data_IF_463293155142
#
_entry.id   IF_463293155142
#
_cell.length_a   1.000
_cell.length_b   1.000
_cell.length_c   1.000
_cell.angle_alpha   90.00
_cell.angle_beta   90.00
_cell.angle_gamma   90.00
#
_symmetry.space_group_name_H-M   'P 1'
#
loop_
_entity.id
_entity.type
_entity.pdbx_description
1 polymer ?
#
# COMPACT_ATOMS: atom_id res chain seq x y z
N UNK A 1 -17.28 34.33 20.62
CA UNK A 1 -16.29 34.53 20.65
C UNK A 1 -15.04 33.07 20.69
N UNK A 2 -15.99 32.66 21.65
CA UNK A 2 -15.08 31.19 22.21
C UNK A 2 -15.07 30.44 20.47
N UNK A 3 -16.45 30.26 19.45
CA UNK A 3 -16.53 29.01 18.47
C UNK A 3 -15.61 29.41 17.90
N UNK A 4 -15.13 31.12 17.07
CA UNK A 4 -14.59 31.68 16.18
C UNK A 4 -13.00 30.53 16.23
N UNK A 5 -12.23 30.73 17.33
CA UNK A 5 -11.10 30.07 17.58
C UNK A 5 -11.20 29.03 17.56
N UNK A 6 -11.89 28.18 18.24
CA UNK A 6 -12.32 25.80 18.01
C UNK A 6 -12.18 26.18 16.39
N UNK A 7 -12.97 27.17 15.38
CA UNK A 7 -12.88 26.71 14.03
C UNK A 7 -11.88 26.96 13.87
N UNK A 8 -10.77 28.32 14.08
CA UNK A 8 -9.15 28.28 13.54
C UNK A 8 -8.83 27.14 13.96
N UNK A 9 -8.77 26.54 14.92
CA UNK A 9 -7.95 25.55 15.43
C UNK A 9 -7.78 24.18 14.57
N UNK A 10 -9.18 24.09 14.30
CA UNK A 10 -9.31 22.44 13.78
C UNK A 10 -8.97 22.80 12.26
N UNK A 11 -9.05 24.19 11.78
CA UNK A 11 -8.36 24.20 10.25
C UNK A 11 -7.53 24.30 10.17
N UNK A 12 -6.37 24.27 11.29
CA UNK A 12 -5.30 24.57 11.63
C UNK A 12 -4.69 23.09 11.16
N UNK A 13 -5.47 22.16 12.30
CA UNK A 13 -5.15 20.86 12.34
C UNK A 13 -5.52 20.18 10.96
N UNK A 14 -6.57 20.36 10.49
CA UNK A 14 -6.95 19.47 9.11
C UNK A 14 -5.76 19.76 7.94
N UNK A 15 -5.06 21.45 8.16
CA UNK A 15 -4.12 21.91 7.02
C UNK A 15 -2.92 21.48 7.27
N UNK A 16 -2.49 21.16 8.79
CA UNK A 16 -0.72 20.40 9.06
C UNK A 16 -1.69 18.94 8.54
N UNK A 17 -2.47 18.24 8.93
CA UNK A 17 -1.84 16.95 8.15
C UNK A 17 -2.40 16.80 6.91
N UNK A 18 -3.21 17.61 6.01
CA UNK A 18 -2.59 17.69 4.50
C UNK A 18 -1.34 17.81 4.46
N UNK A 19 -1.16 18.30 4.64
CA UNK A 19 0.78 19.13 4.61
C UNK A 19 1.52 17.68 5.17
N UNK A 20 1.38 16.52 6.22
CA UNK A 20 1.70 15.92 6.25
C UNK A 20 2.13 14.73 5.55
N UNK A 21 0.90 14.46 5.22
CA UNK A 21 0.26 13.50 4.31
C UNK A 21 0.86 13.66 2.94
N UNK A 22 0.84 14.69 2.38
CA UNK A 22 1.40 15.11 0.96
C UNK A 22 2.86 15.07 1.46
N UNK A 23 3.62 15.14 2.45
CA UNK A 23 4.92 15.49 2.43
C UNK A 23 5.28 13.94 2.74
N UNK A 24 4.68 12.60 3.66
CA UNK A 24 4.63 11.31 3.30
C UNK A 24 4.41 10.78 1.77
N UNK A 25 3.85 11.02 1.23
CA UNK A 25 3.39 10.52 -0.17
C UNK A 25 4.67 10.84 -1.42
N UNK A 26 5.52 12.07 -0.75
CA UNK A 26 6.55 12.31 -2.18
C UNK A 26 7.52 11.65 -1.24
N UNK A 27 7.56 11.30 -0.01
CA UNK A 27 8.57 10.50 0.41
C UNK A 27 8.73 9.42 -0.18
N UNK A 28 7.69 8.63 -0.01
CA UNK A 28 7.25 7.42 -0.30
C UNK A 28 7.64 6.99 -1.92
N UNK A 29 7.22 7.80 -2.52
CA UNK A 29 6.97 8.33 -4.16
C UNK A 29 8.79 8.39 -4.52
N UNK A 30 9.63 8.94 -3.81
CA UNK A 30 11.22 9.18 -4.09
C UNK A 30 12.08 8.23 -3.53
N UNK A 31 11.56 7.29 -2.61
CA UNK A 31 11.96 6.08 -1.69
C UNK A 31 11.82 5.04 -2.91
N UNK A 32 10.47 4.80 -3.09
CA UNK A 32 10.30 3.94 -4.68
C UNK A 32 11.38 4.23 -5.45
N UNK A 33 11.28 5.25 -6.11
CA UNK A 33 12.11 5.37 -7.71
C UNK A 33 13.29 4.98 -7.39
N UNK A 34 13.66 5.42 -6.46
CA UNK A 34 15.48 5.24 -5.69
C UNK A 34 15.90 3.66 -5.65
N UNK A 35 15.05 3.12 -5.31
CA UNK A 35 14.59 1.50 -4.99
C UNK A 35 14.83 1.16 -6.14
N UNK A 36 13.81 1.20 -7.32
CA UNK A 36 14.09 0.36 -8.58
C UNK A 36 14.89 0.92 -9.59
N UNK A 37 15.83 2.06 -9.47
CA UNK A 37 16.88 2.65 -9.90
C UNK A 37 18.38 2.09 -9.48
N UNK A 38 18.17 1.56 -8.20
CA UNK A 38 19.23 0.64 -7.77
C UNK A 38 19.08 -0.98 -8.20
N UNK A 39 18.03 -1.48 -8.59
CA UNK A 39 18.05 -2.39 -8.96
C UNK A 39 18.49 -2.87 -10.77
N UNK A 40 18.11 -1.74 -11.24
CA UNK A 40 18.47 -1.54 -12.47
C UNK A 40 20.12 -1.81 -13.04
N UNK A 41 21.42 -1.88 -11.91
CA UNK A 41 23.07 -1.92 -11.99
C UNK A 41 23.35 -3.33 -12.29
N UNK A 42 22.50 -4.83 -11.91
CA UNK A 42 23.16 -5.99 -12.33
C UNK A 42 21.90 -6.34 -12.98
N UNK A 43 22.55 -7.83 -13.49
CA UNK A 43 21.98 -9.21 -13.90
C UNK A 43 20.63 -9.46 -12.93
N UNK A 44 20.03 -8.81 -12.25
CA UNK A 44 19.03 -9.41 -11.06
C UNK A 44 17.94 -9.67 -12.00
N UNK A 45 17.55 -10.96 -12.01
CA UNK A 45 16.37 -11.20 -12.73
C UNK A 45 15.14 -10.61 -12.04
N UNK A 46 14.28 -9.96 -12.61
CA UNK A 46 13.13 -8.77 -10.94
C UNK A 46 12.05 -10.33 -10.95
N UNK A 47 12.48 -10.29 -9.74
CA UNK A 47 12.15 -11.82 -9.08
C UNK A 47 10.19 -10.70 -8.74
N UNK A 48 9.43 -10.39 -9.38
CA UNK A 48 8.38 -9.86 -9.15
C UNK A 48 6.94 -10.97 -8.49
N UNK A 49 5.82 -10.55 -8.24
CA UNK A 49 4.61 -11.35 -8.17
C UNK A 49 3.74 -10.15 -8.06
N UNK A 50 1.88 -10.51 -8.45
CA UNK A 50 1.59 -9.88 -8.16
C UNK A 50 -0.02 -10.43 -8.59
N UNK A 51 -1.52 -10.51 -7.70
CA UNK A 51 -2.71 -11.04 -7.72
C UNK A 51 -3.60 -10.16 -7.99
N UNK A 52 -3.97 -10.41 -9.13
CA UNK A 52 -5.43 -10.37 -9.44
C UNK A 52 -7.17 -11.06 -9.21
N UNK A 53 -7.63 -9.71 -8.39
CA UNK A 53 -8.75 -10.25 -7.97
C UNK A 53 -10.11 -10.27 -9.50
N UNK A 54 -10.56 -11.66 -9.77
CA UNK A 54 -11.61 -11.30 -10.25
C UNK A 54 -12.92 -11.93 -9.91
N UNK A 55 -13.84 -10.87 -9.39
CA UNK A 55 -14.70 -10.99 -7.83
C UNK A 55 -13.64 -11.99 -6.40
N UNK A 56 -14.48 -12.77 -5.55
CA UNK A 56 -13.52 -13.32 -4.51
C UNK A 56 -12.75 -14.40 -4.76
N UNK A 57 -12.34 -14.59 -6.59
CA UNK A 57 -10.96 -15.58 -7.12
C UNK A 57 -10.21 -15.20 -7.31
N UNK A 58 -9.34 -15.61 -6.58
CA UNK A 58 -7.52 -14.47 -6.71
C UNK A 58 -6.65 -15.53 -7.59
N UNK A 59 -6.04 -14.24 -8.40
CA UNK A 59 -5.42 -14.72 -9.45
C UNK A 59 -3.76 -14.45 -9.38
N UNK A 60 -3.04 -15.60 -9.24
CA UNK A 60 -1.71 -15.62 -8.87
C UNK A 60 -0.98 -15.47 -10.10
N UNK A 61 0.08 -14.17 -10.39
CA UNK A 61 1.12 -13.66 -11.63
C UNK A 61 2.08 -13.65 -10.61
N UNK A 62 3.57 -13.91 -11.74
CA UNK A 62 4.62 -13.77 -11.18
C UNK A 62 5.80 -14.35 -11.99
N UNK A 63 7.03 -13.72 -11.85
CA UNK A 63 8.07 -14.03 -12.70
C UNK A 63 8.87 -14.82 -11.59
N UNK A 64 8.64 -15.15 -10.81
CA UNK A 64 8.91 -16.13 -9.89
C UNK A 64 8.04 -17.23 -8.71
N UNK A 65 8.87 -18.69 -8.76
CA UNK A 65 7.62 -19.13 -7.96
C UNK A 65 7.85 -18.60 -6.32
N UNK A 66 8.87 -18.64 -5.84
CA UNK A 66 8.66 -18.11 -4.55
C UNK A 66 7.83 -16.48 -4.26
N UNK A 67 7.91 -15.88 -4.83
CA UNK A 67 7.05 -14.71 -5.27
C UNK A 67 5.60 -14.86 -5.17
N UNK A 68 5.39 -16.13 -5.87
CA UNK A 68 3.58 -16.08 -6.17
C UNK A 68 3.84 -16.54 -4.91
N UNK A 69 4.04 -17.83 -4.02
CA UNK A 69 3.93 -18.60 -2.93
C UNK A 69 3.68 -17.88 -1.93
N UNK A 70 4.39 -17.05 -1.73
CA UNK A 70 4.50 -16.04 -0.45
C UNK A 70 3.51 -15.26 -0.77
N UNK A 71 3.18 -14.40 -2.05
CA UNK A 71 1.92 -13.58 -1.69
C UNK A 71 0.55 -14.58 -2.07
N UNK A 72 0.55 -15.16 -2.82
CA UNK A 72 -0.99 -16.57 -2.67
C UNK A 72 -0.83 -16.82 -1.44
N UNK A 73 -0.07 -17.43 -0.61
CA UNK A 73 -0.15 -17.35 1.27
C UNK A 73 -0.98 -16.08 1.57
N UNK A 74 -0.52 -15.52 1.01
CA UNK A 74 -0.49 -13.98 2.34
C UNK A 74 -2.23 -13.63 1.80
N UNK A 75 -2.18 -13.84 0.84
CA UNK A 75 -3.94 -13.45 0.08
C UNK A 75 -4.57 -14.27 0.39
N UNK A 76 -4.55 -15.80 0.95
CA UNK A 76 -5.45 -17.04 1.17
C UNK A 76 -5.14 -16.13 2.85
N UNK A 77 -4.60 -16.16 3.76
CA UNK A 77 -5.14 -15.68 5.35
C UNK A 77 -5.93 -14.02 5.03
N UNK A 78 -5.68 -13.48 4.06
CA UNK A 78 -6.79 -12.12 3.68
C UNK A 78 -7.77 -12.53 3.51
N UNK A 79 -8.04 -13.48 2.91
CA UNK A 79 -9.89 -13.76 2.55
C UNK A 79 -10.25 -14.69 3.42
N UNK A 80 -9.08 -15.79 4.49
CA UNK A 80 -9.92 -16.13 5.97
C UNK A 80 -10.52 -14.60 6.76
N UNK A 81 -9.35 -14.02 6.79
CA UNK A 81 -9.66 -12.54 7.88
C UNK A 81 -10.78 -12.00 7.43
N UNK A 82 -10.67 -11.54 6.20
CA UNK A 82 -12.11 -11.26 5.16
C UNK A 82 -13.60 -11.94 5.48
N UNK A 83 -13.19 -12.97 5.49
CA UNK A 83 -14.08 -13.70 5.53
C UNK A 83 -14.84 -13.94 7.16
N UNK A 84 -14.36 -13.62 7.77
CA UNK A 84 -14.51 -13.98 9.33
C UNK A 84 -15.01 -12.21 9.77
N UNK A 85 -14.55 -11.47 9.04
CA UNK A 85 -14.78 -10.09 9.62
C UNK A 85 -16.15 -9.96 8.90
N UNK A 86 -16.35 -9.90 7.78
CA UNK A 86 -17.60 -9.73 6.76
C UNK A 86 -18.92 -10.82 7.03
N UNK A 87 -18.41 -12.31 7.56
CA UNK A 87 -19.47 -12.87 8.10
C UNK A 87 -20.31 -12.03 9.35
N UNK A 88 -21.62 -12.20 8.89
CA UNK A 88 -22.66 -11.59 9.75
C UNK A 88 -22.77 -12.19 10.93
#
# INVERSE_FOLDING_TARGET
MISIEKKKKMQQLVTAGILLILVGVIMFIAGLTLSVLEQGKGKTEVRGGAIIFIGPIPIALGTDKNSIIIISILMIILMIIAYFLFRP
#
